data_IF_502801312195
#
_entry.id   IF_502801312195
#
_cell.length_a   1.000
_cell.length_b   1.000
_cell.length_c   1.000
_cell.angle_alpha   90.00
_cell.angle_beta   90.00
_cell.angle_gamma   90.00
#
_symmetry.space_group_name_H-M   'P 1'
#
loop_
_entity.id
_entity.type
_entity.pdbx_description
1 polymer ?
#
# COMPACT_ATOMS: atom_id res chain seq x y z
N UNK A 1 -5.16 33.81 5.82
CA UNK A 1 -6.03 34.65 6.29
C UNK A 1 -7.00 35.21 4.78
N UNK A 2 -8.27 35.18 4.27
CA UNK A 2 -8.39 35.22 3.43
C UNK A 2 -9.22 36.74 3.10
N UNK A 3 -8.73 37.16 1.98
CA UNK A 3 -8.70 38.57 1.82
C UNK A 3 -9.75 39.09 1.93
N UNK A 4 -10.85 38.24 1.52
CA UNK A 4 -12.26 38.71 2.14
C UNK A 4 -13.11 39.42 3.71
N UNK A 5 -12.29 38.46 4.64
CA UNK A 5 -12.64 38.22 5.40
C UNK A 5 -11.34 40.11 6.30
N UNK A 6 -10.52 39.58 5.97
CA UNK A 6 -9.73 41.44 6.08
C UNK A 6 -10.79 42.73 5.64
N UNK A 7 -11.94 42.67 4.17
CA UNK A 7 -12.47 43.80 3.22
C UNK A 7 -13.81 43.85 4.07
N UNK A 8 -14.33 42.23 4.52
CA UNK A 8 -15.65 42.66 5.34
C UNK A 8 -15.21 43.49 7.00
N UNK A 9 -13.80 42.58 7.49
CA UNK A 9 -13.35 43.46 8.94
C UNK A 9 -13.03 45.08 8.72
N UNK A 10 -12.63 45.28 7.27
CA UNK A 10 -12.69 46.96 6.77
C UNK A 10 -13.71 47.33 7.36
N UNK A 11 -14.71 46.99 5.91
CA UNK A 11 -15.75 47.54 5.64
C UNK A 11 -17.13 47.88 7.52
N UNK A 12 -16.63 46.80 8.13
CA UNK A 12 -17.19 46.73 9.06
C UNK A 12 -16.37 47.85 10.70
N UNK A 13 -15.34 47.58 10.44
CA UNK A 13 -14.53 48.75 11.50
C UNK A 13 -14.40 50.17 11.15
N UNK A 14 -15.21 50.52 9.76
CA UNK A 14 -15.40 51.84 9.07
C UNK A 14 -16.77 52.27 10.44
N UNK A 15 -17.30 51.57 11.37
CA UNK A 15 -18.86 51.74 11.80
C UNK A 15 -19.19 51.59 12.92
N UNK A 16 -18.52 50.52 13.62
CA UNK A 16 -17.98 50.98 15.47
C UNK A 16 -17.50 49.68 15.96
N UNK A 17 -16.39 50.16 16.56
CA UNK A 17 -15.11 49.24 17.14
C UNK A 17 -15.77 48.57 18.14
N UNK A 18 -16.41 48.85 19.18
CA UNK A 18 -16.64 47.98 20.40
C UNK A 18 -17.56 46.68 20.09
N UNK A 19 -18.83 46.71 19.64
CA UNK A 19 -19.79 45.90 19.34
C UNK A 19 -19.28 44.92 18.61
N UNK A 20 -18.38 45.17 17.90
CA UNK A 20 -17.71 43.99 16.69
C UNK A 20 -16.90 43.23 16.92
N UNK A 21 -16.32 44.00 18.09
CA UNK A 21 -14.97 43.39 19.09
C UNK A 21 -15.55 41.86 20.15
N UNK A 22 -16.76 42.32 20.25
CA UNK A 22 -16.90 41.41 21.75
C UNK A 22 -17.73 40.04 21.03
N UNK A 23 -18.69 40.06 20.31
CA UNK A 23 -19.40 39.04 19.12
C UNK A 23 -18.72 38.44 18.68
N UNK A 24 -17.70 38.94 18.14
CA UNK A 24 -16.59 38.36 17.02
C UNK A 24 -15.63 37.33 17.83
N UNK A 25 -15.30 37.44 19.16
CA UNK A 25 -14.53 37.36 19.88
C UNK A 25 -15.34 36.28 20.80
N UNK A 26 -16.35 36.11 21.11
CA UNK A 26 -17.27 35.20 21.59
C UNK A 26 -17.15 33.82 20.30
N UNK A 27 -17.72 34.37 19.48
CA UNK A 27 -18.00 33.42 18.16
C UNK A 27 -16.74 32.93 17.63
N UNK A 28 -15.70 33.04 17.66
CA UNK A 28 -14.47 32.62 17.44
C UNK A 28 -14.16 31.98 18.43
N UNK A 29 -13.96 31.98 19.41
CA UNK A 29 -13.75 30.86 20.59
C UNK A 29 -14.74 30.22 20.59
N UNK A 30 -15.72 29.97 20.75
CA UNK A 30 -16.96 28.69 20.24
C UNK A 30 -17.16 27.75 18.99
N UNK A 31 -16.26 28.21 17.84
CA UNK A 31 -16.26 28.19 16.04
C UNK A 31 -15.23 27.20 17.10
N UNK A 32 -14.12 27.97 16.88
CA UNK A 32 -12.86 27.15 16.74
C UNK A 32 -12.70 26.00 17.66
N UNK A 33 -13.06 26.11 19.45
CA UNK A 33 -13.01 24.84 20.38
C UNK A 33 -13.71 23.72 19.77
N UNK A 34 -15.17 23.84 19.49
CA UNK A 34 -16.24 23.12 18.97
C UNK A 34 -15.81 22.54 17.28
N UNK A 35 -15.18 23.54 16.37
CA UNK A 35 -13.97 22.62 15.30
C UNK A 35 -13.25 21.38 16.10
N UNK A 36 -12.52 22.38 16.60
CA UNK A 36 -11.41 21.10 17.28
C UNK A 36 -11.69 19.86 17.21
N UNK A 37 -12.17 19.77 18.73
CA UNK A 37 -12.74 18.35 18.91
C UNK A 37 -13.68 17.81 17.91
N UNK A 38 -14.61 18.28 16.89
CA UNK A 38 -15.07 17.99 15.81
C UNK A 38 -13.77 17.04 14.63
N UNK A 39 -12.67 18.25 14.58
CA UNK A 39 -11.54 17.83 13.66
C UNK A 39 -11.40 16.45 14.53
N UNK A 40 -10.73 16.30 15.72
CA UNK A 40 -10.06 15.09 16.32
C UNK A 40 -11.33 14.25 16.16
N UNK A 41 -12.53 14.18 16.53
CA UNK A 41 -13.19 13.23 16.09
C UNK A 41 -13.52 12.47 14.81
N UNK A 42 -13.63 13.79 13.57
CA UNK A 42 -13.26 13.16 12.24
C UNK A 42 -12.11 12.45 12.08
N UNK A 43 -11.31 12.78 11.77
CA UNK A 43 -10.09 12.25 11.83
C UNK A 43 -9.53 10.41 12.78
N UNK A 44 -10.04 10.55 13.73
CA UNK A 44 -10.46 9.10 14.56
C UNK A 44 -11.19 8.02 13.90
N UNK A 45 -12.65 9.20 13.46
CA UNK A 45 -13.32 7.86 12.88
C UNK A 45 -12.84 7.75 11.26
N UNK A 46 -11.86 8.57 10.54
CA UNK A 46 -11.41 8.62 9.23
C UNK A 46 -10.25 7.41 8.82
N UNK A 47 -9.65 7.22 10.40
CA UNK A 47 -8.99 5.98 10.42
C UNK A 47 -9.41 4.79 10.65
N UNK A 48 -10.21 4.85 11.70
CA UNK A 48 -10.93 3.51 11.74
C UNK A 48 -11.76 2.97 10.78
N UNK A 49 -12.03 3.86 9.63
CA UNK A 49 -12.90 3.31 8.61
C UNK A 49 -11.72 3.13 7.54
N UNK A 50 -10.69 3.50 7.49
CA UNK A 50 -9.78 2.89 6.46
C UNK A 50 -9.21 1.59 6.93
N UNK A 51 -9.15 1.51 8.04
CA UNK A 51 -8.89 0.21 9.00
C UNK A 51 -9.50 -0.89 8.26
N UNK A 52 -10.72 -0.57 9.07
CA UNK A 52 -12.00 -1.58 8.21
C UNK A 52 -12.02 -2.09 6.72
N UNK A 53 -11.87 -0.66 5.84
CA UNK A 53 -11.86 -1.22 4.66
C UNK A 53 -10.94 -2.17 4.19
N UNK A 54 -9.37 -1.78 4.74
CA UNK A 54 -8.27 -2.49 4.20
C UNK A 54 -8.44 -3.96 4.58
N UNK A 55 -9.01 -4.41 6.23
CA UNK A 55 -9.17 -5.89 6.63
C UNK A 55 -9.86 -6.28 5.17
N UNK A 56 -11.42 -5.58 5.00
CA UNK A 56 -12.38 -5.86 3.90
C UNK A 56 -11.69 -6.34 2.69
N UNK A 57 -10.81 -5.46 2.31
CA UNK A 57 -10.28 -5.55 0.71
C UNK A 57 -9.22 -6.92 0.52
N UNK A 58 -8.56 -7.08 2.03
CA UNK A 58 -7.35 -8.09 2.63
C UNK A 58 -8.52 -9.05 2.41
N UNK A 59 -9.29 -9.45 2.82
CA UNK A 59 -10.10 -11.03 2.81
C UNK A 59 -10.88 -11.36 1.41
N UNK A 60 -11.71 -10.31 0.76
CA UNK A 60 -11.77 -10.52 -0.37
C UNK A 60 -11.07 -10.37 -1.75
N UNK A 61 -9.84 -10.31 -1.29
CA UNK A 61 -8.70 -10.71 -2.17
C UNK A 61 -7.99 -12.57 -1.99
N UNK A 62 -8.00 -12.44 -0.65
CA UNK A 62 -7.92 -13.91 -0.37
C UNK A 62 -8.88 -14.84 -0.72
N UNK A 63 -10.24 -14.30 -0.83
CA UNK A 63 -11.34 -15.26 -1.36
C UNK A 63 -11.04 -15.26 -2.43
N UNK A 64 -11.12 -14.41 -3.50
CA UNK A 64 -11.30 -14.46 -4.98
C UNK A 64 -9.92 -15.13 -5.40
N UNK A 65 -8.59 -15.05 -4.56
CA UNK A 65 -7.48 -15.91 -5.39
C UNK A 65 -7.88 -17.34 -5.10
N UNK A 66 -8.27 -17.65 -4.04
CA UNK A 66 -8.60 -19.20 -3.79
C UNK A 66 -10.11 -19.22 -4.19
N UNK A 67 -10.59 -18.73 -4.68
CA UNK A 67 -12.29 -19.37 -4.98
C UNK A 67 -12.67 -20.70 -5.69
N UNK A 68 -11.85 -21.27 -6.82
CA UNK A 68 -11.86 -22.58 -7.00
C UNK A 68 -11.98 -23.78 -5.37
N UNK A 69 -11.37 -22.91 -4.72
CA UNK A 69 -11.31 -24.22 -2.95
C UNK A 69 -12.75 -23.80 -2.42
N UNK A 70 -12.85 -22.33 -2.46
CA UNK A 70 -13.93 -21.61 -1.32
C UNK A 70 -15.00 -22.70 -2.19
N UNK A 71 -15.52 -22.85 -3.29
CA UNK A 71 -16.81 -23.86 -3.82
C UNK A 71 -16.11 -25.14 -3.81
N UNK A 72 -15.41 -25.47 -3.62
CA UNK A 72 -15.38 -27.26 -4.00
C UNK A 72 -15.47 -27.62 -2.54
N UNK A 73 -15.42 -27.17 -1.53
CA UNK A 73 -15.42 -27.17 0.07
C UNK A 73 -17.15 -25.90 0.52
N UNK A 74 -17.60 -25.47 -0.30
CA UNK A 74 -19.33 -25.08 -0.34
C UNK A 74 -18.99 -23.79 1.16
N UNK A 75 -17.99 -23.15 1.24
CA UNK A 75 -17.35 -22.33 2.22
C UNK A 75 -18.08 -20.68 1.69
N UNK A 76 -18.95 -20.66 0.67
CA UNK A 76 -19.22 -18.96 0.19
C UNK A 76 -19.61 -18.51 1.70
N UNK A 77 -20.82 -19.07 2.18
CA UNK A 77 -21.85 -18.43 3.42
C UNK A 77 -20.58 -17.71 4.28
N UNK A 78 -20.10 -18.98 4.93
CA UNK A 78 -19.16 -18.90 6.16
C UNK A 78 -17.88 -17.36 5.80
N UNK A 79 -18.11 -17.38 4.43
CA UNK A 79 -16.70 -15.96 4.26
C UNK A 79 -17.26 -14.92 3.82
N UNK A 80 -18.85 -15.06 3.23
CA UNK A 80 -19.73 -13.75 3.13
C UNK A 80 -20.21 -13.28 4.52
N UNK A 81 -20.27 -13.39 5.76
CA UNK A 81 -20.40 -13.61 6.63
C UNK A 81 -19.65 -12.89 7.24
N UNK A 82 -18.24 -13.43 7.52
CA UNK A 82 -16.68 -12.86 7.95
C UNK A 82 -16.52 -11.46 6.92
N UNK A 83 -16.99 -11.43 5.71
CA UNK A 83 -17.00 -9.87 5.08
C UNK A 83 -17.71 -9.09 5.44
N UNK A 84 -19.27 -9.58 5.65
CA UNK A 84 -19.82 -8.61 6.15
C UNK A 84 -19.91 -8.01 7.82
N UNK A 85 -19.39 -8.85 8.35
CA UNK A 85 -18.47 -8.08 9.87
C UNK A 85 -18.07 -6.88 9.87
N UNK A 86 -16.99 -6.80 8.50
CA UNK A 86 -16.13 -5.72 8.46
C UNK A 86 -16.71 -4.82 7.40
N UNK A 87 -17.82 -5.03 6.73
CA UNK A 87 -18.60 -4.18 6.14
C UNK A 87 -19.60 -3.67 7.04
N UNK A 88 -19.97 -4.13 7.87
CA UNK A 88 -21.24 -3.53 8.92
C UNK A 88 -20.29 -2.37 9.93
N UNK A 89 -19.33 -2.93 10.04
CA UNK A 89 -18.32 -2.15 11.12
C UNK A 89 -17.45 -1.00 10.02
N UNK A 90 -17.62 -1.00 8.82
CA UNK A 90 -17.71 -0.09 7.78
C UNK A 90 -18.14 0.96 7.65
N UNK A 91 -20.12 0.60 7.26
CA UNK A 91 -21.26 1.35 7.65
C UNK A 91 -21.42 2.01 8.70
N UNK A 92 -21.15 1.14 9.96
CA UNK A 92 -21.43 2.01 11.13
C UNK A 92 -20.41 3.42 11.20
N UNK A 93 -19.12 3.25 11.02
CA UNK A 93 -18.41 4.43 11.14
C UNK A 93 -18.48 5.65 9.77
N UNK A 94 -18.98 4.88 8.58
CA UNK A 94 -19.44 5.61 7.79
C UNK A 94 -20.61 6.90 7.70
N UNK A 95 -21.70 6.23 9.18
CA UNK A 95 -23.01 6.57 9.41
C UNK A 95 -22.53 7.54 10.40
N UNK A 96 -21.82 7.34 11.47
CA UNK A 96 -20.71 8.23 12.43
C UNK A 96 -20.52 9.73 11.49
N UNK A 97 -19.59 9.30 10.37
CA UNK A 97 -19.29 10.88 9.66
C UNK A 97 -19.99 11.25 8.76
N UNK A 98 -21.11 11.06 8.80
CA UNK A 98 -22.30 11.46 7.88
C UNK A 98 -22.87 12.15 9.17
N UNK A 99 -23.94 11.59 9.84
CA UNK A 99 -24.07 12.65 10.69
C UNK A 99 -23.40 13.42 11.23
N UNK A 100 -22.25 13.43 11.81
CA UNK A 100 -20.98 14.80 11.98
C UNK A 100 -20.82 15.43 10.76
N UNK A 101 -20.52 15.18 9.52
CA UNK A 101 -20.50 16.43 8.16
C UNK A 101 -22.07 16.93 8.40
N UNK A 102 -23.34 16.29 8.93
CA UNK A 102 -24.48 17.09 8.41
C UNK A 102 -24.90 17.96 9.71
N UNK A 103 -24.07 17.53 10.54
CA UNK A 103 -24.16 18.89 11.92
C UNK A 103 -23.25 20.08 11.69
N UNK A 104 -22.01 19.47 11.15
CA UNK A 104 -21.41 20.89 10.58
C UNK A 104 -21.97 21.46 9.61
N UNK A 105 -22.57 21.19 8.53
CA UNK A 105 -23.37 21.47 7.45
C UNK A 105 -24.66 22.88 7.92
N UNK A 106 -25.44 21.81 9.41
CA UNK A 106 -26.65 22.41 9.68
C UNK A 106 -26.07 23.85 10.64
N UNK A 107 -24.97 23.80 11.52
CA UNK A 107 -24.38 24.46 11.97
C UNK A 107 -23.79 25.94 11.06
N UNK A 108 -23.10 25.46 10.28
CA UNK A 108 -22.63 26.29 9.13
C UNK A 108 -23.97 27.39 8.56
N UNK A 109 -24.87 26.44 8.02
CA UNK A 109 -25.99 26.96 7.34
C UNK A 109 -26.63 28.09 8.37
N UNK A 110 -26.92 27.25 9.78
CA UNK A 110 -27.49 28.36 10.79
C UNK A 110 -26.93 29.67 11.38
N UNK A 111 -25.47 29.45 11.12
CA UNK A 111 -24.62 30.92 11.78
C UNK A 111 -24.91 31.85 11.07
N UNK A 112 -25.37 32.19 9.83
CA UNK A 112 -25.68 33.49 9.19
C UNK A 112 -26.96 34.12 9.67
N UNK A 113 -28.02 32.98 9.85
CA UNK A 113 -29.38 33.25 10.40
C UNK A 113 -29.43 34.03 12.05
N UNK A 114 -28.54 33.36 12.88
CA UNK A 114 -27.85 33.56 13.76
C UNK A 114 -27.34 34.76 14.22
N UNK A 115 -26.30 35.15 13.24
CA UNK A 115 -25.68 36.55 13.03
C UNK A 115 -26.40 37.58 12.63
N UNK A 116 -27.39 37.28 11.93
CA UNK A 116 -28.36 38.33 11.04
C UNK A 116 -29.46 38.93 12.18
N UNK A 117 -29.77 37.98 13.09
CA UNK A 117 -30.37 38.17 14.31
C UNK A 117 -30.28 38.75 15.48
N UNK A 118 -28.88 38.54 15.86
CA UNK A 118 -27.63 39.26 16.68
C UNK A 118 -27.58 40.50 16.64
N UNK A 119 -26.97 40.76 14.98
CA UNK A 119 -26.66 41.89 14.54
C UNK A 119 -27.96 43.11 14.95
N UNK A 120 -29.36 42.39 14.01
CA UNK A 120 -30.32 43.72 14.28
C UNK A 120 -30.88 43.73 15.59
N UNK A 121 -31.25 42.47 16.29
CA UNK A 121 -31.48 43.08 17.40
C UNK A 121 -30.80 43.50 18.68
N UNK A 122 -29.59 43.42 18.54
CA UNK A 122 -28.21 44.49 19.46
C UNK A 122 -28.45 46.13 19.04
N UNK A 123 -28.27 46.21 17.18
CA UNK A 123 -28.81 47.98 16.81
C UNK A 123 -30.08 47.78 17.07
N UNK A 124 -31.01 47.53 17.49
CA UNK A 124 -32.43 47.58 18.23
C UNK A 124 -32.15 48.18 19.55
N UNK A 125 -31.52 47.24 19.75
CA UNK A 125 -31.74 47.48 21.54
C UNK A 125 -30.53 48.05 22.15
N UNK A 126 -29.62 48.49 21.66
CA UNK A 126 -28.19 49.13 22.39
C UNK A 126 -28.21 50.46 21.55
N UNK A 127 -28.86 50.60 19.84
CA UNK A 127 -28.73 51.64 19.42
C UNK A 127 -27.23 51.78 18.60
N UNK A 128 -27.43 52.87 17.33
CA UNK A 128 -26.03 53.33 16.75
C UNK A 128 -25.47 53.87 17.47
N UNK A 129 -23.99 54.76 16.96
CA UNK A 129 -22.84 55.76 17.29
C UNK A 129 -23.99 56.89 18.16
N UNK A 130 -24.34 56.96 19.47
CA UNK A 130 -24.89 57.93 20.65
C UNK A 130 -25.69 57.57 21.40
N UNK A 131 -25.92 55.94 21.00
CA UNK A 131 -26.83 55.34 22.26
C UNK A 131 -28.11 55.39 22.16
N UNK A 132 -28.81 56.34 20.76
CA UNK A 132 -30.13 55.95 21.05
C UNK A 132 -30.99 55.28 20.11
N UNK A 133 -31.70 54.91 20.02
CA UNK A 133 -32.25 53.91 19.20
C UNK A 133 -32.30 54.13 17.70
N UNK A 134 -31.55 52.96 17.08
CA UNK A 134 -31.20 53.67 15.73
C UNK A 134 -32.69 53.54 14.53
N UNK A 135 -32.70 54.48 14.01
CA UNK A 135 -33.40 54.44 12.93
C UNK A 135 -33.53 53.05 12.15
N UNK A 136 -33.86 51.97 12.05
CA UNK A 136 -34.17 50.11 10.90
C UNK A 136 -34.53 51.17 9.78
N UNK A 137 -33.25 51.79 8.84
CA UNK A 137 -34.03 52.01 7.86
C UNK A 137 -33.92 50.78 6.53
N UNK A 138 -34.83 50.57 5.72
CA UNK A 138 -34.70 49.11 5.22
C UNK A 138 -33.20 48.87 4.05
N UNK A 139 -32.93 50.21 3.73
CA UNK A 139 -31.84 50.48 2.72
C UNK A 139 -30.49 49.73 3.59
N UNK A 140 -30.71 49.62 4.52
CA UNK A 140 -29.46 48.91 5.65
C UNK A 140 -29.85 47.68 6.19
N UNK A 141 -30.76 47.20 6.21
CA UNK A 141 -31.10 45.31 6.53
C UNK A 141 -30.97 44.90 5.47
N UNK A 142 -31.09 45.34 3.87
CA UNK A 142 -31.20 44.60 2.85
C UNK A 142 -29.52 44.44 2.27
N UNK A 143 -28.78 45.39 2.45
CA UNK A 143 -27.37 45.86 2.42
C UNK A 143 -27.17 44.95 3.30
N UNK A 144 -26.94 44.90 4.72
CA UNK A 144 -26.19 44.02 5.50
C UNK A 144 -26.58 42.49 5.12
N UNK A 145 -28.27 42.07 4.88
CA UNK A 145 -28.61 40.65 4.66
C UNK A 145 -27.54 40.39 3.59
N UNK A 146 -27.43 41.02 2.42
CA UNK A 146 -26.30 40.89 1.31
C UNK A 146 -25.50 40.24 1.47
N UNK A 147 -24.48 41.45 2.52
CA UNK A 147 -23.29 40.94 2.69
C UNK A 147 -22.94 39.86 3.63
N UNK A 148 -24.17 39.65 4.43
CA UNK A 148 -24.58 38.45 5.53
C UNK A 148 -24.07 37.43 4.46
N UNK A 149 -25.25 36.80 3.39
CA UNK A 149 -25.05 36.22 2.73
C UNK A 149 -24.09 36.01 1.69
N UNK A 150 -22.67 36.88 1.27
CA UNK A 150 -21.91 36.81 0.64
C UNK A 150 -20.59 36.01 1.58
N UNK A 151 -20.85 36.14 3.13
CA UNK A 151 -20.27 35.66 3.81
C UNK A 151 -19.97 33.98 4.07
N UNK A 152 -21.21 33.69 3.88
CA UNK A 152 -21.79 32.53 4.15
C UNK A 152 -20.91 31.12 3.20
N UNK A 153 -20.46 31.44 1.34
CA UNK A 153 -19.63 30.52 1.16
C UNK A 153 -18.51 31.04 1.64
N UNK A 154 -17.77 31.29 1.75
CA UNK A 154 -16.29 31.15 2.43
C UNK A 154 -16.29 30.73 3.54
N UNK A 155 -17.69 30.93 4.59
CA UNK A 155 -17.38 30.13 6.07
C UNK A 155 -17.75 29.14 5.71
N UNK A 156 -18.72 28.42 5.17
CA UNK A 156 -18.52 27.11 4.99
C UNK A 156 -17.17 25.91 4.00
N UNK A 157 -16.80 26.98 2.97
CA UNK A 157 -15.22 26.34 2.42
C UNK A 157 -14.32 26.27 3.61
N UNK A 158 -14.08 27.25 4.77
CA UNK A 158 -13.42 26.72 5.37
C UNK A 158 -13.46 25.43 6.59
N UNK A 159 -15.19 24.91 6.62
CA UNK A 159 -14.96 23.89 7.27
C UNK A 159 -14.99 22.72 6.35
N UNK A 160 -15.33 23.29 5.45
CA UNK A 160 -14.68 21.76 4.36
C UNK A 160 -13.28 21.60 4.10
N UNK A 161 -12.66 23.22 4.12
CA UNK A 161 -11.28 22.75 3.95
C UNK A 161 -10.57 21.81 5.05
N UNK A 162 -10.63 22.11 6.20
CA UNK A 162 -10.05 21.48 7.25
C UNK A 162 -10.53 20.09 7.28
N UNK A 163 -11.82 19.06 7.19
CA UNK A 163 -11.76 18.11 7.12
C UNK A 163 -10.94 17.51 5.56
N UNK A 164 -10.70 18.22 4.84
CA UNK A 164 -9.94 17.39 3.63
C UNK A 164 -8.12 17.83 3.94
N UNK A 165 -8.03 18.86 4.64
CA UNK A 165 -6.75 19.29 5.35
C UNK A 165 -6.26 17.87 6.37
N UNK A 166 -7.15 17.62 7.20
CA UNK A 166 -7.18 15.97 7.96
C UNK A 166 -6.78 14.72 7.35
N UNK A 167 -7.46 14.61 6.20
CA UNK A 167 -7.33 13.43 5.30
C UNK A 167 -6.34 13.63 4.51
N UNK A 168 -5.69 14.84 4.00
CA UNK A 168 -4.28 15.03 3.72
C UNK A 168 -3.32 14.38 4.30
N UNK A 169 -3.53 15.24 5.86
CA UNK A 169 -2.23 15.12 6.61
C UNK A 169 -2.20 12.94 6.98
N UNK A 170 -3.31 12.22 7.09
CA UNK A 170 -3.67 11.34 7.31
C UNK A 170 -3.16 10.38 5.86
N UNK A 171 -3.69 10.73 4.87
CA UNK A 171 -2.73 9.78 3.88
C UNK A 171 -1.32 10.79 3.43
N UNK A 172 -1.38 11.57 3.59
CA UNK A 172 0.64 11.50 3.71
C UNK A 172 1.03 10.88 4.53
N UNK A 173 1.35 10.72 5.82
CA UNK A 173 1.70 10.22 7.12
C UNK A 173 1.65 8.36 6.68
N UNK A 174 0.58 8.40 5.86
CA UNK A 174 0.75 5.98 5.13
C UNK A 174 1.64 6.12 3.90
N UNK A 175 1.73 7.14 2.93
CA UNK A 175 2.35 7.11 2.23
C UNK A 175 3.78 7.15 2.88
N UNK A 176 4.43 8.38 3.63
CA UNK A 176 5.20 8.56 4.39
C UNK A 176 6.25 7.38 5.21
N UNK A 177 5.01 6.31 6.01
CA UNK A 177 5.17 5.50 6.66
C UNK A 177 5.43 3.85 5.66
N UNK A 178 4.85 4.00 4.68
CA UNK A 178 5.14 3.01 3.46
C UNK A 178 6.65 3.41 3.13
N UNK A 179 6.96 4.34 2.39
CA UNK A 179 7.93 5.25 2.01
C UNK A 179 9.43 4.94 2.61
N UNK A 180 9.61 5.29 3.35
CA UNK A 180 9.99 4.92 4.97
C UNK A 180 10.23 3.72 5.46
N UNK A 181 9.64 2.45 4.87
CA UNK A 181 9.10 1.27 5.42
C UNK A 181 10.99 0.99 5.22
N UNK A 182 11.69 -0.03 6.09
CA UNK A 182 12.56 -1.05 5.78
C UNK A 182 13.11 -1.53 4.41
N UNK A 183 14.22 -0.97 3.90
CA UNK A 183 14.31 -1.27 2.67
C UNK A 183 15.81 -2.41 2.79
N UNK A 184 16.01 -3.67 2.34
CA UNK A 184 17.16 -4.33 2.41
C UNK A 184 18.25 -4.06 1.66
N UNK A 185 19.35 -3.95 2.66
CA UNK A 185 20.63 -3.05 2.59
C UNK A 185 21.18 -3.89 1.36
N UNK A 186 21.60 -2.78 0.28
CA UNK A 186 22.25 -3.50 -0.98
C UNK A 186 23.29 -4.14 -0.76
N UNK A 187 24.39 -3.77 0.04
CA UNK A 187 25.25 -4.48 0.45
C UNK A 187 25.27 -5.93 1.35
N UNK A 188 24.20 -6.44 1.24
CA UNK A 188 24.03 -7.99 1.78
C UNK A 188 24.30 -8.74 0.97
N UNK A 189 24.44 -8.67 -0.25
CA UNK A 189 25.19 -9.77 -1.19
C UNK A 189 26.41 -8.74 -1.76
N UNK A 190 27.43 -9.42 -1.94
CA UNK A 190 28.74 -9.01 -3.39
C UNK A 190 28.37 -9.58 -4.61
N UNK A 191 27.85 -8.72 -5.32
CA UNK A 191 26.94 -9.01 -6.71
C UNK A 191 27.85 -7.86 -7.75
N UNK A 192 28.62 -9.62 -8.27
CA UNK A 192 28.96 -8.40 -9.70
C UNK A 192 27.98 -9.17 -10.92
N UNK A 193 27.66 -8.30 -11.99
CA UNK A 193 27.42 -8.91 -12.98
C UNK A 193 28.30 -9.76 -13.98
N UNK A 194 29.19 -9.61 -14.01
CA UNK A 194 30.30 -10.12 -15.04
C UNK A 194 30.81 -11.65 -13.67
N UNK A 195 31.43 -12.62 -14.76
CA UNK A 195 31.91 -14.02 -14.45
C UNK A 195 33.17 -13.12 -14.14
N UNK A 196 33.44 -14.25 -12.72
CA UNK A 196 35.44 -13.92 -12.46
C UNK A 196 36.09 -14.39 -13.94
N UNK A 197 36.89 -14.03 -14.35
CA UNK A 197 37.85 -14.13 -15.53
C UNK A 197 38.86 -15.17 -14.44
N UNK A 198 39.17 -15.33 -13.93
CA UNK A 198 40.20 -16.56 -13.24
C UNK A 198 38.92 -17.53 -12.95
N UNK A 199 39.13 -19.01 -13.39
CA UNK A 199 38.08 -19.72 -13.51
C UNK A 199 38.39 -20.81 -12.28
N UNK A 200 39.36 -20.41 -11.46
CA UNK A 200 39.71 -21.23 -9.89
C UNK A 200 38.57 -20.47 -8.77
N UNK A 201 37.95 -18.92 -9.18
CA UNK A 201 36.75 -18.93 -8.51
C UNK A 201 35.83 -18.60 -8.81
N UNK A 202 35.00 -19.98 -7.47
CA UNK A 202 33.72 -20.26 -7.63
C UNK A 202 32.87 -18.77 -7.87
N UNK A 203 31.78 -18.94 -9.00
CA UNK A 203 30.47 -18.12 -8.70
C UNK A 203 29.79 -17.60 -7.86
N UNK A 204 29.69 -18.60 -7.04
CA UNK A 204 28.85 -18.71 -6.14
C UNK A 204 29.50 -19.40 -4.65
N UNK A 205 29.83 -18.71 -4.12
CA UNK A 205 30.54 -18.44 -2.47
C UNK A 205 29.68 -17.83 -1.33
N UNK A 206 29.44 -18.62 -0.43
CA UNK A 206 28.84 -18.41 1.16
C UNK A 206 29.71 -19.27 1.84
N UNK A 207 30.24 -18.27 2.61
CA UNK A 207 31.37 -18.43 3.92
C UNK A 207 30.90 -18.16 5.34
N UNK A 208 30.62 -19.15 6.11
CA UNK A 208 29.74 -19.03 7.46
C UNK A 208 28.33 -18.01 7.73
N UNK A 209 27.67 -17.80 7.04
CA UNK A 209 26.43 -17.02 6.95
C UNK A 209 25.47 -17.64 7.36
N UNK A 210 24.88 -16.58 7.98
CA UNK A 210 23.46 -16.94 9.10
C UNK A 210 22.37 -15.95 8.47
N UNK A 211 21.19 -16.62 8.05
CA UNK A 211 20.17 -15.47 7.52
C UNK A 211 18.74 -15.62 8.06
N UNK A 212 18.17 -14.48 8.04
CA UNK A 212 16.72 -14.97 8.85
C UNK A 212 15.85 -14.25 8.04
N UNK A 213 14.43 -14.49 7.90
CA UNK A 213 13.17 -13.29 7.09
C UNK A 213 12.87 -12.37 7.52
N UNK A 214 13.11 -12.07 9.20
CA UNK A 214 13.18 -11.06 10.07
C UNK A 214 14.07 -10.59 10.64
N UNK A 215 13.97 -9.02 10.46
CA UNK A 215 15.57 -8.33 11.39
C UNK A 215 15.55 -8.69 12.58
N UNK A 216 14.59 -8.98 13.68
CA UNK A 216 14.64 -8.79 15.22
C UNK A 216 14.61 -9.86 15.70
N UNK A 217 14.69 -11.32 15.00
CA UNK A 217 14.63 -12.52 15.73
C UNK A 217 15.99 -12.64 16.29
N UNK A 218 17.32 -11.58 16.74
CA UNK A 218 18.45 -11.58 16.56
C UNK A 218 18.88 -11.68 17.97
N UNK A 219 17.70 -11.38 19.23
CA UNK A 219 18.17 -10.87 20.43
C UNK A 219 17.49 -11.82 21.75
N UNK A 220 16.93 -13.00 21.70
CA UNK A 220 15.98 -13.47 22.57
C UNK A 220 16.99 -15.06 23.13
N UNK A 221 17.85 -15.50 22.74
CA UNK A 221 18.37 -16.57 22.96
C UNK A 221 19.54 -16.26 23.98
N UNK A 222 20.01 -15.92 25.15
CA UNK A 222 20.85 -15.62 25.88
C UNK A 222 21.26 -17.03 26.65
N UNK A 223 21.92 -17.65 26.07
CA UNK A 223 21.89 -19.22 26.79
C UNK A 223 22.94 -18.67 28.11
N UNK A 224 22.26 -19.00 29.18
CA UNK A 224 23.20 -18.56 30.68
C UNK A 224 24.59 -19.42 31.15
N UNK A 225 24.60 -20.52 30.29
CA UNK A 225 25.87 -20.99 29.95
C UNK A 225 26.63 -20.68 29.30
N UNK A 226 27.13 -19.88 28.09
CA UNK A 226 27.82 -19.71 27.55
C UNK A 226 28.27 -18.42 27.14
N UNK A 227 27.28 -17.29 27.58
CA UNK A 227 27.95 -16.01 26.77
C UNK A 227 27.42 -15.55 25.48
N UNK A 228 27.11 -16.38 24.78
CA UNK A 228 26.85 -16.12 23.24
C UNK A 228 25.35 -15.94 22.89
N UNK A 229 25.22 -15.12 22.02
CA UNK A 229 24.19 -14.49 21.12
C UNK A 229 23.84 -15.23 20.56
N UNK A 230 22.87 -16.41 20.25
CA UNK A 230 22.47 -17.04 19.46
C UNK A 230 21.89 -16.88 18.89
N UNK A 231 22.05 -16.14 17.20
CA UNK A 231 21.03 -15.84 16.50
C UNK A 231 20.31 -16.96 16.03
N UNK A 232 18.78 -17.08 16.43
CA UNK A 232 18.13 -17.77 15.58
C UNK A 232 17.47 -17.68 14.51
N UNK A 233 18.77 -18.00 13.32
CA UNK A 233 18.44 -17.71 11.74
C UNK A 233 18.05 -18.79 11.26
N UNK A 234 17.10 -18.56 10.35
CA UNK A 234 16.31 -20.00 9.50
C UNK A 234 17.49 -20.42 8.44
N UNK A 235 18.58 -20.34 8.08
CA UNK A 235 19.67 -20.25 8.09
C UNK A 235 20.62 -20.51 8.74
N UNK A 236 21.92 -21.14 9.32
CA UNK A 236 22.93 -21.08 10.53
C UNK A 236 23.61 -21.73 9.66
N UNK A 237 25.07 -20.87 9.81
CA UNK A 237 26.22 -21.11 9.63
C UNK A 237 26.65 -21.93 8.09
N UNK A 238 26.13 -21.52 6.87
CA UNK A 238 25.87 -21.86 5.45
C UNK A 238 27.92 -21.81 5.22
N UNK A 239 28.24 -22.80 4.76
CA UNK A 239 29.08 -22.67 3.62
C UNK A 239 29.46 -23.53 2.31
N UNK A 240 29.49 -22.89 1.49
CA UNK A 240 29.07 -23.55 0.40
C UNK A 240 30.05 -22.51 -0.76
N UNK A 241 30.20 -23.70 -1.95
CA UNK A 241 31.21 -22.79 -3.18
C UNK A 241 30.77 -23.71 -4.21
N UNK A 242 30.00 -23.03 -5.02
CA UNK A 242 30.05 -23.73 -6.38
C UNK A 242 30.58 -23.48 -7.67
N UNK A 243 31.19 -24.06 -7.89
CA UNK A 243 31.87 -24.07 -9.28
C UNK A 243 31.87 -24.11 -10.52
N UNK A 244 32.09 -23.03 -11.55
CA UNK A 244 31.32 -22.95 -12.48
C UNK A 244 30.96 -24.37 -13.73
N UNK A 245 30.01 -24.52 -14.07
CA UNK A 245 30.10 -25.42 -14.75
C UNK A 245 28.91 -26.91 -14.70
N UNK A 246 28.99 -26.53 -13.08
CA UNK A 246 28.65 -27.86 -11.99
C UNK A 246 27.20 -27.44 -12.28
N UNK A 247 26.27 -28.90 -12.23
CA UNK A 247 25.00 -29.17 -11.99
C UNK A 247 25.21 -29.46 -10.92
N UNK A 248 25.18 -28.36 -9.98
CA UNK A 248 24.78 -28.86 -7.93
C UNK A 248 23.16 -29.21 -7.69
N UNK A 249 23.01 -29.94 -6.82
CA UNK A 249 21.92 -30.49 -5.99
C UNK A 249 21.57 -30.62 -4.50
N UNK A 250 20.99 -29.38 -3.64
CA UNK A 250 20.23 -29.43 -2.90
C UNK A 250 19.46 -30.25 -2.65
N UNK A 251 19.74 -31.37 -1.61
CA UNK A 251 18.71 -31.97 -1.14
C UNK A 251 18.46 -32.14 0.45
N UNK A 252 17.23 -32.62 0.77
CA UNK A 252 16.69 -31.96 2.27
C UNK A 252 15.61 -32.59 2.88
N UNK A 253 14.97 -32.48 3.85
CA UNK A 253 13.17 -32.50 4.19
C UNK A 253 12.89 -31.68 3.74
N UNK A 254 11.41 -31.42 3.77
CA UNK A 254 10.30 -30.32 3.57
C UNK A 254 10.62 -29.63 5.16
N UNK A 255 10.67 -28.64 4.80
CA UNK A 255 10.98 -27.47 5.62
C UNK A 255 11.93 -27.10 6.02
N UNK A 256 13.03 -27.83 5.84
CA UNK A 256 14.28 -27.51 6.23
C UNK A 256 15.25 -26.44 5.60
N UNK A 257 14.37 -25.14 4.64
CA UNK A 257 15.14 -24.42 4.49
C UNK A 257 15.69 -24.18 2.86
N UNK A 258 15.53 -25.30 2.09
CA UNK A 258 15.90 -25.20 0.84
C UNK A 258 15.60 -24.08 0.08
N UNK A 259 14.37 -23.63 -0.20
CA UNK A 259 13.73 -22.20 -0.69
C UNK A 259 14.14 -21.13 0.07
N UNK A 260 14.52 -21.18 1.36
CA UNK A 260 15.11 -20.10 2.20
C UNK A 260 16.94 -20.07 1.63
N UNK A 261 17.61 -20.93 1.45
CA UNK A 261 18.81 -20.96 0.82
C UNK A 261 18.97 -20.41 -0.80
N UNK A 262 17.79 -20.14 -1.60
CA UNK A 262 17.43 -19.74 -2.96
C UNK A 262 17.26 -18.08 -2.37
N UNK A 263 16.76 -17.82 -1.78
CA UNK A 263 15.83 -16.58 -1.19
C UNK A 263 17.31 -15.75 -0.48
N UNK A 264 18.18 -16.46 -0.27
CA UNK A 264 19.35 -16.23 1.01
C UNK A 264 20.37 -15.39 -0.54
N UNK A 265 20.70 -16.65 -1.37
CA UNK A 265 21.43 -16.34 -2.73
C UNK A 265 20.41 -15.17 -3.58
N UNK A 266 19.08 -14.86 -3.48
CA UNK A 266 18.83 -13.62 -3.79
C UNK A 266 18.79 -12.28 -3.59
N UNK A 267 19.10 -12.29 -2.26
CA UNK A 267 19.14 -11.28 -1.51
C UNK A 267 17.91 -10.98 -0.99
N UNK A 268 16.85 -11.77 -0.73
CA UNK A 268 15.67 -11.35 -0.19
C UNK A 268 15.67 -11.48 1.10
N UNK A 269 16.73 -12.83 1.68
CA UNK A 269 17.04 -12.35 3.11
C UNK A 269 17.87 -11.95 3.99
N UNK A 270 17.29 -11.12 5.48
CA UNK A 270 18.27 -10.29 5.91
C UNK A 270 19.65 -11.25 6.30
N UNK A 271 20.74 -11.23 6.05
CA UNK A 271 21.87 -11.70 6.56
C UNK A 271 22.57 -11.03 7.41
N UNK A 272 22.95 -11.69 8.61
CA UNK A 272 23.18 -11.17 10.22
C UNK A 272 25.09 -11.65 10.21
N UNK A 273 24.97 -12.92 9.59
CA UNK A 273 26.82 -12.65 10.15
C UNK A 273 27.40 -13.46 8.28
N UNK A 274 28.10 -13.27 8.31
CA UNK A 274 29.62 -14.24 7.50
C UNK A 274 29.13 -13.15 5.77
N UNK A 275 29.61 -13.87 5.07
CA UNK A 275 29.97 -13.54 3.38
C UNK A 275 29.15 -13.97 2.13
N UNK A 276 28.46 -13.78 1.26
CA UNK A 276 27.69 -14.23 0.43
C UNK A 276 28.24 -13.69 -1.27
N UNK A 277 28.76 -13.79 -2.32
CA UNK A 277 29.39 -13.33 -3.24
C UNK A 277 28.40 -14.38 -4.46
N UNK A 278 27.95 -13.58 -5.42
CA UNK A 278 27.33 -14.28 -6.42
C UNK A 278 27.72 -13.31 -7.76
N UNK A 279 28.68 -14.12 -8.47
CA UNK A 279 29.33 -13.14 -9.60
C UNK A 279 28.67 -14.21 -10.88
N UNK A 280 27.83 -12.99 -12.17
CA UNK A 280 27.68 -13.65 -13.32
C UNK A 280 25.87 -13.28 -13.08
N UNK A 281 25.29 -13.32 -14.58
CA UNK A 281 24.05 -13.20 -14.13
C UNK A 281 22.56 -13.88 -14.00
N UNK A 282 21.78 -13.78 -13.19
CA UNK A 282 20.86 -15.05 -12.62
C UNK A 282 19.40 -15.08 -13.21
N UNK A 283 19.59 -16.30 -13.44
CA UNK A 283 18.14 -16.71 -13.84
C UNK A 283 17.31 -17.27 -12.54
N UNK A 284 16.54 -16.95 -11.94
CA UNK A 284 15.55 -17.86 -10.84
C UNK A 284 14.08 -18.56 -11.08
N UNK A 285 13.88 -19.63 -10.51
CA UNK A 285 12.91 -20.42 -11.07
C UNK A 285 12.51 -20.46 -9.76
N UNK A 286 11.03 -19.97 -9.50
CA UNK A 286 10.75 -20.26 -8.03
C UNK A 286 9.56 -21.74 -8.10
N UNK A 287 9.54 -21.79 -6.97
CA UNK A 287 8.56 -23.10 -6.51
C UNK A 287 7.56 -22.67 -7.28
N UNK A 288 6.27 -21.75 -6.98
CA UNK A 288 5.47 -21.56 -7.65
C UNK A 288 5.75 -20.65 -8.63
N UNK A 289 5.54 -21.00 -10.09
CA UNK A 289 5.91 -20.22 -10.68
C UNK A 289 5.01 -19.32 -11.08
N UNK A 290 5.59 -18.05 -11.39
CA UNK A 290 4.89 -16.96 -11.52
C UNK A 290 4.67 -16.30 -13.55
N UNK A 291 3.28 -16.03 -13.71
CA UNK A 291 3.15 -16.00 -15.03
C UNK A 291 2.02 -14.26 -15.27
N UNK A 292 2.93 -13.96 -16.26
CA UNK A 292 2.28 -12.31 -16.37
C UNK A 292 1.59 -12.15 -16.98
N UNK A 293 0.53 -11.07 -17.09
CA UNK A 293 -1.27 -11.09 -17.71
C UNK A 293 -0.21 -10.36 -19.49
N UNK A 294 -0.05 -11.69 -20.26
CA UNK A 294 0.71 -11.18 -21.67
C UNK A 294 0.70 -12.26 -22.42
N UNK A 295 1.07 -12.73 -23.76
CA UNK A 295 1.17 -13.36 -24.94
C UNK A 295 2.14 -14.96 -23.51
N UNK A 296 1.69 -15.78 -24.50
CA UNK A 296 2.63 -16.87 -24.12
C UNK A 296 4.35 -16.47 -24.16
N UNK A 297 4.67 -16.58 -25.83
CA UNK A 297 5.30 -15.55 -26.22
C UNK A 297 6.65 -14.47 -25.31
N UNK A 298 5.49 -13.77 -25.20
CA UNK A 298 5.97 -12.49 -24.19
C UNK A 298 6.53 -13.22 -22.93
N UNK A 299 5.59 -14.54 -22.19
CA UNK A 299 5.92 -14.48 -20.79
C UNK A 299 7.06 -15.40 -21.05
N UNK A 300 7.80 -16.02 -22.01
CA UNK A 300 9.29 -17.12 -22.34
C UNK A 300 10.23 -15.38 -22.74
N UNK A 301 9.76 -14.79 -23.91
CA UNK A 301 11.12 -13.93 -23.85
C UNK A 301 10.96 -12.68 -22.90
N UNK A 302 10.25 -12.41 -22.39
CA UNK A 302 10.46 -11.75 -20.88
C UNK A 302 10.95 -10.40 -21.15
N UNK A 303 10.97 -9.41 -21.94
CA UNK A 303 11.47 -8.44 -22.57
C UNK A 303 12.64 -8.23 -22.85
N UNK A 304 13.15 -9.69 -23.46
CA UNK A 304 14.12 -10.16 -24.50
C UNK A 304 13.93 -9.87 -25.44
N UNK A 305 14.78 -9.34 -26.44
CA UNK A 305 14.59 -9.33 -28.34
C UNK A 305 14.09 -10.68 -28.80
N UNK A 306 12.97 -11.14 -29.69
CA UNK A 306 12.52 -12.17 -30.15
C UNK A 306 13.51 -12.73 -31.08
N UNK A 307 14.49 -13.76 -31.01
CA UNK A 307 15.03 -14.32 -31.52
C UNK A 307 14.27 -15.82 -32.04
N UNK A 308 13.83 -16.16 -33.38
CA UNK A 308 13.24 -17.33 -33.26
C UNK A 308 13.80 -18.42 -33.17
N UNK A 309 14.99 -19.15 -33.68
CA UNK A 309 15.83 -19.89 -34.07
C UNK A 309 16.33 -20.86 -32.20
N UNK A 310 16.51 -19.53 -31.67
CA UNK A 310 16.48 -19.88 -29.88
C UNK A 310 15.12 -19.84 -29.51
N UNK A 311 14.29 -19.67 -29.46
CA UNK A 311 12.79 -20.10 -28.97
C UNK A 311 12.35 -20.95 -29.28
N UNK A 312 12.46 -21.56 -30.63
CA UNK A 312 11.60 -22.68 -30.90
C UNK A 312 12.44 -23.88 -30.61
N UNK A 313 14.12 -23.58 -30.58
CA UNK A 313 14.44 -24.94 -29.46
C UNK A 313 13.98 -24.77 -28.27
N UNK A 314 13.71 -24.03 -27.21
CA UNK A 314 13.73 -23.62 -25.97
C UNK A 314 12.31 -24.01 -25.98
N UNK A 315 11.25 -23.88 -26.70
CA UNK A 315 9.82 -24.53 -26.96
C UNK A 315 9.62 -25.97 -26.75
N UNK A 316 10.69 -26.38 -27.67
CA UNK A 316 11.22 -27.94 -27.67
C UNK A 316 11.62 -28.67 -26.51
N UNK A 317 12.56 -28.27 -25.95
CA UNK A 317 13.30 -28.56 -24.80
C UNK A 317 12.64 -28.41 -23.95
N UNK A 318 12.02 -27.75 -23.31
CA UNK A 318 10.91 -27.38 -22.43
C UNK A 318 9.51 -28.16 -22.40
N UNK A 319 9.41 -28.75 -23.49
CA UNK A 319 8.03 -29.84 -23.51
C UNK A 319 6.68 -28.99 -23.93
N UNK A 320 7.33 -28.06 -24.24
CA UNK A 320 5.01 -27.10 -24.30
C UNK A 320 4.71 -26.84 -26.02
N UNK A 321 5.39 -27.53 -26.73
CA UNK A 321 5.10 -28.28 -27.88
C UNK A 321 3.58 -28.50 -27.98
N UNK A 322 3.15 -29.86 -26.97
CA UNK A 322 2.17 -30.18 -26.62
C UNK A 322 1.00 -29.19 -26.66
N UNK A 323 1.29 -28.07 -25.14
CA UNK A 323 0.60 -27.51 -24.48
C UNK A 323 0.34 -26.34 -25.87
N UNK A 324 1.09 -25.51 -26.21
CA UNK A 324 0.59 -24.75 -27.47
C UNK A 324 -0.12 -25.07 -28.78
N UNK A 325 0.06 -26.22 -28.94
CA UNK A 325 -0.82 -26.72 -29.90
C UNK A 325 -2.65 -26.70 -29.29
N UNK A 326 -2.96 -26.95 -27.96
CA UNK A 326 -3.82 -27.02 -27.51
C UNK A 326 -4.57 -25.26 -27.02
N UNK A 327 -3.43 -24.63 -27.47
CA UNK A 327 -4.19 -23.06 -27.52
C UNK A 327 -5.00 -22.41 -28.59
N UNK A 328 -5.77 -21.88 -28.31
CA UNK A 328 -6.98 -21.52 -29.19
C UNK A 328 -6.04 -20.56 -30.38
N UNK A 329 -4.74 -19.90 -30.24
CA UNK A 329 -4.11 -19.26 -30.79
C UNK A 329 -2.93 -19.23 -30.45
N UNK A 330 -2.56 -20.36 -30.71
CA UNK A 330 -1.33 -20.76 -30.29
C UNK A 330 -0.37 -20.06 -29.12
N UNK A 331 1.36 -20.02 -29.51
CA UNK A 331 2.07 -19.11 -28.70
C UNK A 331 1.40 -17.34 -28.44
N UNK A 332 0.72 -16.74 -29.43
CA UNK A 332 0.10 -15.82 -29.07
C UNK A 332 -1.43 -15.66 -28.07
N UNK A 333 -1.73 -16.69 -27.32
CA UNK A 333 -2.41 -16.93 -27.03
C UNK A 333 -2.64 -16.05 -25.23
N UNK A 334 -3.70 -14.91 -25.36
CA UNK A 334 -3.08 -14.46 -23.93
C UNK A 334 -3.54 -15.42 -22.72
N UNK A 335 -2.76 -15.18 -21.94
CA UNK A 335 -2.22 -15.87 -20.94
C UNK A 335 -2.80 -15.08 -19.53
N UNK A 336 -4.18 -15.27 -19.21
CA UNK A 336 -4.72 -14.52 -18.10
C UNK A 336 -3.50 -14.05 -16.37
N UNK A 337 -4.45 -13.13 -15.81
CA UNK A 337 -3.82 -13.23 -14.61
C UNK A 337 -3.50 -14.13 -13.64
N UNK A 338 -1.88 -14.84 -13.30
CA UNK A 338 -1.60 -15.95 -12.43
C UNK A 338 -1.52 -17.58 -13.00
N UNK A 339 -1.27 -17.24 -14.96
CA UNK A 339 -1.85 -18.31 -15.68
C UNK A 339 -3.51 -18.79 -15.54
N UNK A 340 -4.86 -18.26 -15.10
CA UNK A 340 -5.80 -18.90 -14.89
C UNK A 340 -6.02 -19.83 -15.61
N UNK A 341 -5.60 -20.31 -17.28
CA UNK A 341 -5.74 -21.22 -18.12
C UNK A 341 -4.28 -22.31 -18.02
N UNK A 342 -3.49 -21.99 -17.69
CA UNK A 342 -2.35 -23.51 -17.31
C UNK A 342 -2.82 -23.82 -16.21
N UNK A 343 -2.25 -25.03 -16.47
CA UNK A 343 -1.93 -26.35 -15.60
C UNK A 343 -0.75 -26.12 -14.46
N UNK A 344 -0.94 -26.90 -13.59
CA UNK A 344 0.49 -26.32 -12.66
C UNK A 344 2.12 -27.06 -13.14
N UNK A 345 2.16 -28.03 -14.00
CA UNK A 345 3.25 -28.17 -14.63
C UNK A 345 3.61 -27.29 -16.04
N UNK A 346 1.92 -26.71 -16.58
CA UNK A 346 2.36 -25.92 -17.29
C UNK A 346 3.38 -24.49 -17.75
N UNK A 347 2.56 -24.42 -15.82
CA UNK A 347 3.17 -22.63 -15.17
C UNK A 347 4.66 -23.06 -15.46
N UNK A 348 4.80 -24.14 -14.40
CA UNK A 348 6.58 -24.76 -14.37
C UNK A 348 7.07 -24.55 -15.63
N UNK A 349 6.97 -25.39 -16.54
CA UNK A 349 7.79 -25.53 -18.26
C UNK A 349 7.62 -23.87 -18.96
N UNK A 350 7.03 -23.24 -18.54
CA UNK A 350 6.84 -21.52 -18.98
C UNK A 350 7.63 -20.81 -18.24
N UNK A 351 7.62 -21.26 -16.83
CA UNK A 351 8.53 -20.53 -16.14
C UNK A 351 10.45 -20.71 -16.15
N UNK A 352 10.12 -22.15 -16.37
CA UNK A 352 11.78 -22.75 -16.99
C UNK A 352 11.88 -22.49 -18.42
N UNK A 353 11.14 -22.28 -19.47
CA UNK A 353 11.41 -21.92 -20.58
C UNK A 353 11.85 -20.40 -20.67
N UNK A 354 11.05 -19.71 -19.73
CA UNK A 354 11.76 -18.05 -19.70
C UNK A 354 13.23 -17.99 -18.99
N UNK A 355 13.29 -18.72 -18.06
CA UNK A 355 14.91 -18.64 -17.07
C UNK A 355 15.89 -19.30 -18.49
N UNK A 356 15.59 -20.07 -19.07
CA UNK A 356 16.45 -20.64 -20.02
C UNK A 356 16.40 -19.96 -21.33
N UNK A 357 15.36 -18.72 -21.91
CA UNK A 357 15.17 -17.83 -23.11
C UNK A 357 16.75 -16.51 -22.40
N UNK A 358 16.65 -16.25 -21.00
CA UNK A 358 17.36 -15.49 -20.75
C UNK A 358 19.01 -15.14 -20.73
N UNK A 359 19.35 -16.75 -20.75
CA UNK A 359 20.87 -17.37 -21.18
C UNK A 359 21.19 -16.21 -20.03
N UNK A 360 21.50 -16.51 -18.97
CA UNK A 360 21.81 -15.97 -17.36
C UNK A 360 23.02 -17.76 -17.29
N UNK A 361 24.17 -16.64 -16.70
CA UNK A 361 25.74 -17.59 -15.87
C UNK A 361 25.07 -18.40 -15.15
N UNK A 362 24.21 -17.97 -14.08
CA UNK A 362 23.68 -18.85 -12.89
C UNK A 362 21.95 -19.58 -13.32
N UNK A 363 21.87 -20.68 -12.92
CA UNK A 363 20.82 -20.52 -13.07
C UNK A 363 20.03 -21.63 -11.39
N UNK A 364 19.07 -21.08 -10.62
CA UNK A 364 18.45 -21.00 -9.43
C UNK A 364 17.50 -21.78 -9.67
N UNK A 365 17.37 -23.34 -9.72
CA UNK A 365 15.83 -24.06 -9.71
C UNK A 365 15.06 -24.57 -8.69
N UNK A 366 14.25 -23.70 -7.74
CA UNK A 366 13.63 -24.18 -7.04
C UNK A 366 12.50 -25.05 -7.23
N UNK A 367 12.64 -26.62 -6.68
CA UNK A 367 11.58 -28.09 -7.48
C UNK A 367 11.01 -28.16 -8.38
N UNK A 368 11.63 -27.39 -9.52
CA UNK A 368 11.01 -27.37 -11.10
C UNK A 368 10.16 -28.36 -11.83
N UNK A 369 10.57 -29.82 -10.80
CA UNK A 369 10.06 -30.97 -11.70
C UNK A 369 8.60 -31.42 -10.99
N UNK A 370 8.46 -30.60 -9.62
CA UNK A 370 7.08 -31.28 -8.62
C UNK A 370 5.86 -31.27 -9.73
N UNK A 371 5.76 -30.91 -10.44
CA UNK A 371 3.85 -30.95 -11.11
C UNK A 371 4.32 -31.71 -12.75
N UNK A 372 5.32 -31.95 -12.45
CA UNK A 372 5.25 -32.38 -14.33
C UNK A 372 5.92 -34.30 -13.86
N UNK A 373 4.99 -35.14 -14.71
CA UNK A 373 4.82 -36.23 -14.71
C UNK A 373 6.02 -36.79 -15.26
N UNK A 374 6.74 -37.71 -14.46
CA UNK A 374 8.17 -38.66 -15.19
C UNK A 374 7.56 -39.79 -16.40
N UNK A 375 8.28 -39.19 -17.21
CA UNK A 375 7.37 -40.00 -18.48
C UNK A 375 8.74 -40.96 -18.75
#
# INVERSE_FOLDING_TARGET
MPMQMWIAKHLTKARDEKLTAMDNRIRLVNEVLSGVKIVKLYGWAKDKKLTAMDNRIRLVNEVLSGIKIVKLYGWESSFRDKIAVFRKLEITVLRKIGVLLSVINILSSSTTFLMILVSFSLYSTVGGPGFTPGEINPKTIFVSITLFGLLNRPIGMISHFMGDAIGLYVSTRRIQDYLLAEELAKNQIDRSDELPQDHTVAPIEIRDATFGWDKQQVLQHVDNSSGLLLTEGTLKNITLSVDRGNLTAIVGRVGQGKTSLFGAMIGDMYKWQGTIRMSGQIAYVPQQAWIINATLQDNVTFGSPFDKNKYERIIYASGLNPDIEMLPAGDQTEIGERGINLSGGQKQRVSLARAAYQDADIYLLDDPLSAVDAH
#
